data_IF_322424041285
#
_entry.id   IF_322424041285
#
_cell.length_a   1.000
_cell.length_b   1.000
_cell.length_c   1.000
_cell.angle_alpha   90.00
_cell.angle_beta   90.00
_cell.angle_gamma   90.00
#
_symmetry.space_group_name_H-M   'P 1'
#
loop_
_entity.id
_entity.type
_entity.pdbx_description
1 polymer ?
#
# COMPACT_ATOMS: atom_id res chain seq x y z
N UNK A 1 69.76 -14.76 49.36
CA UNK A 1 69.24 -16.40 48.88
C UNK A 1 68.15 -15.92 48.05
N UNK A 2 68.38 -16.59 46.64
CA UNK A 2 66.98 -17.26 45.76
C UNK A 2 66.08 -16.05 45.52
N UNK A 3 65.85 -15.93 43.98
CA UNK A 3 66.69 -16.39 42.52
C UNK A 3 65.44 -15.65 41.79
N UNK A 4 66.00 -15.29 40.33
CA UNK A 4 65.13 -15.52 39.03
C UNK A 4 64.21 -13.92 39.07
N UNK A 5 64.91 -13.00 38.00
CA UNK A 5 64.74 -12.89 36.73
C UNK A 5 64.04 -13.84 35.71
N UNK A 6 63.84 -13.45 34.64
CA UNK A 6 63.85 -11.67 33.45
C UNK A 6 62.86 -12.04 32.83
N UNK A 7 62.41 -10.98 32.56
CA UNK A 7 61.95 -9.56 30.86
C UNK A 7 61.24 -10.93 30.05
N UNK A 8 60.13 -10.20 29.39
CA UNK A 8 60.07 -9.97 27.80
C UNK A 8 58.77 -8.91 27.66
N UNK A 9 58.59 -7.90 27.87
CA UNK A 9 59.36 -6.91 26.41
C UNK A 9 57.45 -6.66 25.83
N UNK A 10 57.62 -4.92 26.22
CA UNK A 10 56.58 -4.47 24.71
C UNK A 10 55.19 -5.00 24.75
N UNK A 11 54.41 -3.93 24.38
CA UNK A 11 53.73 -3.57 23.77
C UNK A 11 53.22 -2.14 24.19
N UNK A 12 53.65 -0.58 23.37
CA UNK A 12 52.56 0.39 23.11
C UNK A 12 51.52 0.35 22.87
N UNK A 13 50.17 0.38 23.29
CA UNK A 13 49.29 0.90 22.23
C UNK A 13 48.49 1.91 23.53
N UNK A 14 48.85 3.04 23.66
CA UNK A 14 48.23 4.34 22.69
C UNK A 14 46.66 3.93 23.16
N UNK A 15 46.57 5.26 23.82
CA UNK A 15 45.42 5.96 23.93
C UNK A 15 44.95 6.37 22.27
N UNK A 16 43.50 5.92 22.17
CA UNK A 16 43.51 6.11 21.13
C UNK A 16 42.15 6.99 21.53
N UNK A 17 42.37 8.47 21.51
CA UNK A 17 41.23 9.06 21.75
C UNK A 17 40.02 8.75 20.98
N UNK A 18 38.92 8.51 21.22
CA UNK A 18 37.31 9.18 20.03
C UNK A 18 37.44 9.87 18.91
N UNK A 19 37.94 9.47 17.57
CA UNK A 19 37.94 10.50 16.40
C UNK A 19 36.69 10.69 16.69
N UNK A 20 36.35 11.70 16.52
CA UNK A 20 35.33 11.96 15.82
C UNK A 20 35.40 11.91 14.13
N UNK A 21 34.53 11.14 14.12
CA UNK A 21 33.79 10.74 12.49
C UNK A 21 34.24 12.02 11.59
N UNK A 22 34.88 11.80 11.08
CA UNK A 22 35.25 12.38 9.76
C UNK A 22 33.94 13.27 9.31
N UNK A 23 33.57 14.23 8.74
CA UNK A 23 32.36 15.21 8.41
C UNK A 23 31.69 13.80 7.04
N UNK A 24 32.74 13.17 6.45
CA UNK A 24 32.18 12.01 5.31
C UNK A 24 31.97 10.95 5.88
N UNK A 25 32.37 10.38 6.95
CA UNK A 25 32.23 9.01 7.70
C UNK A 25 30.84 9.49 8.20
N UNK A 26 30.24 10.37 8.81
CA UNK A 26 29.08 11.17 8.97
C UNK A 26 28.09 11.01 8.29
N UNK A 27 28.41 11.82 7.28
CA UNK A 27 27.50 11.82 5.80
C UNK A 27 27.50 10.02 5.06
N UNK A 28 28.68 9.36 4.98
CA UNK A 28 28.35 7.95 4.80
C UNK A 28 27.05 7.23 5.97
N UNK A 29 27.62 7.31 7.29
CA UNK A 29 27.15 6.75 8.22
C UNK A 29 25.22 6.85 8.01
N UNK A 30 25.39 8.49 7.62
CA UNK A 30 23.95 8.62 7.79
C UNK A 30 23.32 8.85 5.99
N UNK A 31 24.02 8.53 5.27
CA UNK A 31 23.38 8.12 3.83
C UNK A 31 23.30 6.33 4.05
N UNK A 32 24.37 5.78 4.90
CA UNK A 32 23.92 4.26 4.78
C UNK A 32 23.12 4.25 5.68
N UNK A 33 22.41 5.04 6.81
CA UNK A 33 21.41 4.83 7.98
C UNK A 33 19.97 5.10 7.02
N UNK A 34 20.19 6.12 5.80
CA UNK A 34 18.97 6.68 5.32
C UNK A 34 19.04 5.37 4.03
N UNK A 35 19.95 4.25 3.67
CA UNK A 35 19.56 3.64 2.46
C UNK A 35 19.47 2.04 3.06
N UNK A 36 19.48 1.96 4.28
CA UNK A 36 19.44 1.08 4.97
C UNK A 36 18.18 0.45 4.72
N UNK A 37 18.02 -1.02 4.26
CA UNK A 37 16.93 -1.65 4.72
C UNK A 37 16.53 -2.07 6.08
N UNK A 38 16.11 -2.01 7.34
CA UNK A 38 16.48 -2.69 8.79
C UNK A 38 15.58 -4.43 8.29
N UNK A 39 16.77 -4.60 7.64
CA UNK A 39 16.80 -6.54 7.25
C UNK A 39 17.31 -7.24 8.29
N UNK A 40 17.80 -6.97 9.57
CA UNK A 40 18.59 -7.11 10.31
C UNK A 40 18.55 -6.57 11.46
N UNK A 41 17.96 -7.26 13.08
CA UNK A 41 17.63 -6.60 14.52
C UNK A 41 19.44 -7.13 14.99
N UNK A 42 20.11 -5.81 15.17
CA UNK A 42 21.02 -5.66 15.98
C UNK A 42 20.48 -5.61 17.22
N UNK A 43 20.83 -6.65 18.28
CA UNK A 43 20.15 -7.22 19.40
C UNK A 43 19.93 -5.34 20.70
N UNK A 44 21.05 -4.70 20.39
CA UNK A 44 22.00 -3.20 20.89
C UNK A 44 21.29 -2.66 20.26
N UNK A 45 20.10 -2.61 19.34
CA UNK A 45 19.62 -0.67 18.91
C UNK A 45 18.08 -0.90 19.59
N UNK A 46 18.04 0.01 20.10
CA UNK A 46 17.32 0.70 20.72
C UNK A 46 16.02 1.55 19.30
N UNK A 47 15.03 0.68 19.18
CA UNK A 47 13.82 1.08 17.94
C UNK A 47 13.15 2.25 18.64
N UNK A 48 13.26 2.83 17.74
CA UNK A 48 11.88 4.12 17.63
C UNK A 48 10.60 3.77 17.94
N UNK A 49 10.15 4.50 19.00
CA UNK A 49 8.82 4.40 19.61
C UNK A 49 7.63 4.22 18.49
N UNK A 50 6.84 3.63 18.29
CA UNK A 50 5.60 3.53 17.42
C UNK A 50 4.71 4.87 17.22
N UNK A 51 4.63 5.49 18.53
CA UNK A 51 3.63 6.59 18.15
C UNK A 51 4.18 7.92 17.80
N UNK A 52 5.43 8.00 18.33
CA UNK A 52 6.28 9.03 18.35
C UNK A 52 7.08 9.37 16.41
N UNK A 53 6.71 7.91 15.67
CA UNK A 53 7.14 7.83 14.60
C UNK A 53 6.12 7.69 13.60
N UNK A 54 5.22 8.59 14.49
CA UNK A 54 3.94 8.70 13.18
C UNK A 54 4.04 9.98 12.62
N UNK A 55 3.80 10.37 11.39
CA UNK A 55 3.28 11.06 10.55
C UNK A 55 1.96 11.85 10.39
N UNK A 56 1.88 12.82 9.79
CA UNK A 56 1.18 13.08 9.20
C UNK A 56 -0.26 12.37 8.37
N UNK A 57 0.57 12.33 7.47
CA UNK A 57 0.26 10.90 6.45
C UNK A 57 -0.41 10.11 7.49
N UNK A 58 0.50 9.26 8.18
CA UNK A 58 0.02 7.73 8.67
C UNK A 58 -0.86 7.61 9.81
N UNK A 59 -1.50 9.26 10.47
CA UNK A 59 -2.43 9.58 11.52
C UNK A 59 -3.71 9.11 10.57
N UNK A 60 -3.63 9.63 9.21
CA UNK A 60 -4.80 9.50 8.46
C UNK A 60 -5.21 8.42 7.99
N UNK A 61 -3.93 7.67 7.99
CA UNK A 61 -3.63 6.01 7.00
C UNK A 61 -4.14 5.31 8.45
N UNK A 62 -3.65 5.81 9.58
CA UNK A 62 -4.58 5.07 11.00
C UNK A 62 -5.96 5.33 11.18
N UNK A 63 -6.90 6.57 11.03
CA UNK A 63 -7.68 6.99 10.98
C UNK A 63 -9.20 5.60 9.99
N UNK A 64 -8.19 5.65 8.55
CA UNK A 64 -8.66 5.07 7.37
C UNK A 64 -9.04 3.41 7.84
N UNK A 65 -7.56 2.44 8.51
CA UNK A 65 -7.48 1.41 8.62
C UNK A 65 -8.40 1.06 9.54
N UNK A 66 -8.61 2.06 10.82
CA UNK A 66 -9.93 1.75 11.85
C UNK A 66 -10.96 1.95 11.38
N UNK A 67 -11.48 3.00 10.57
CA UNK A 67 -12.62 2.66 9.27
C UNK A 67 -12.92 1.29 8.96
N UNK A 68 -11.67 0.77 8.18
CA UNK A 68 -11.80 -0.63 7.45
C UNK A 68 -11.86 -1.39 8.39
N UNK A 69 -11.84 -1.89 9.71
CA UNK A 69 -12.23 -2.82 10.82
C UNK A 69 -13.20 -2.64 11.42
N UNK A 70 -14.19 -1.25 11.38
CA UNK A 70 -15.32 -0.72 11.77
C UNK A 70 -16.21 -1.68 10.38
N UNK A 71 -15.45 -1.36 8.88
CA UNK A 71 -16.19 -1.81 7.75
C UNK A 71 -16.39 -3.20 8.00
N UNK A 72 -15.62 -4.19 8.15
CA UNK A 72 -14.81 -5.32 7.96
C UNK A 72 -15.75 -6.02 8.89
N UNK A 73 -16.34 -5.51 10.40
CA UNK A 73 -17.02 -5.85 11.17
C UNK A 73 -18.13 -5.96 10.74
N UNK A 74 -18.84 -4.89 9.83
CA UNK A 74 -20.60 -4.66 9.41
C UNK A 74 -20.92 -5.95 8.41
N UNK A 75 -19.27 -6.16 7.73
CA UNK A 75 -19.95 -7.37 6.47
C UNK A 75 -19.70 -8.34 7.15
N UNK A 76 -18.81 -8.90 8.10
CA UNK A 76 -18.79 -10.17 9.09
C UNK A 76 -20.29 -10.10 9.32
N UNK A 77 -21.18 -9.35 10.44
CA UNK A 77 -22.37 -9.46 10.67
C UNK A 77 -23.35 -9.30 9.46
N UNK A 78 -23.15 -9.00 8.52
CA UNK A 78 -24.22 -9.11 7.61
C UNK A 78 -25.07 -7.62 8.31
N UNK A 79 -24.52 -6.45 8.15
CA UNK A 79 -25.36 -5.15 8.73
C UNK A 79 -24.77 -4.22 7.23
N UNK A 80 -25.78 -3.70 6.75
CA UNK A 80 -25.69 -2.86 5.36
C UNK A 80 -26.71 -1.92 5.39
N UNK A 81 -27.25 -1.26 6.51
CA UNK A 81 -28.36 -0.39 6.89
C UNK A 81 -27.44 0.84 6.60
N UNK A 82 -27.70 1.77 5.14
CA UNK A 82 -27.19 3.18 5.22
C UNK A 82 -24.97 2.90 5.29
N UNK A 83 -25.14 1.29 4.63
CA UNK A 83 -23.86 1.15 4.46
C UNK A 83 -22.97 2.30 3.42
N UNK A 84 -23.53 2.79 2.51
CA UNK A 84 -22.94 3.68 1.35
C UNK A 84 -22.33 4.57 2.35
N UNK A 85 -23.19 5.41 3.27
CA UNK A 85 -22.68 6.53 3.53
C UNK A 85 -21.74 5.83 4.79
N UNK A 86 -22.01 4.96 5.43
CA UNK A 86 -21.12 4.71 6.90
C UNK A 86 -19.72 3.90 6.29
N UNK A 87 -19.66 3.30 4.76
CA UNK A 87 -18.81 2.14 4.23
C UNK A 87 -18.07 3.20 3.33
N UNK A 88 -18.78 3.53 1.84
CA UNK A 88 -18.48 4.33 0.86
C UNK A 88 -17.99 5.72 1.47
N UNK A 89 -19.39 6.50 1.52
CA UNK A 89 -18.71 7.79 1.69
C UNK A 89 -17.93 8.24 2.86
N UNK A 90 -17.92 7.47 3.99
CA UNK A 90 -16.54 7.88 5.01
C UNK A 90 -15.28 7.22 4.58
N UNK A 91 -15.16 6.50 3.90
CA UNK A 91 -13.98 5.54 3.28
C UNK A 91 -13.26 6.81 2.13
N UNK A 92 -14.44 6.63 1.12
CA UNK A 92 -14.18 8.47 -0.25
C UNK A 92 -13.71 9.10 0.70
N UNK A 93 -13.91 10.05 1.58
CA UNK A 93 -13.70 10.81 2.25
C UNK A 93 -12.03 10.77 3.08
N UNK A 94 -12.16 9.93 3.73
CA UNK A 94 -10.35 9.66 4.28
C UNK A 94 -9.83 9.45 3.50
N UNK A 95 -9.58 8.20 2.61
CA UNK A 95 -8.99 7.38 1.72
C UNK A 95 -8.52 8.61 0.24
N UNK A 96 -9.77 9.25 -0.22
CA UNK A 96 -9.14 10.47 -1.14
C UNK A 96 -8.05 11.42 -0.35
N UNK A 97 -8.25 11.95 0.81
CA UNK A 97 -7.70 12.56 1.42
C UNK A 97 -5.92 12.34 2.03
N UNK A 98 -6.30 10.97 2.45
CA UNK A 98 -5.37 10.09 2.44
C UNK A 98 -3.96 10.27 0.94
N UNK A 99 -4.77 9.99 0.12
CA UNK A 99 -4.27 10.29 -1.39
C UNK A 99 -3.56 11.12 -1.65
N UNK A 100 -4.30 12.66 -1.24
CA UNK A 100 -4.24 14.09 -1.54
C UNK A 100 -3.30 14.53 -1.33
N UNK A 101 -2.86 14.03 0.52
CA UNK A 101 -1.56 13.94 1.05
C UNK A 101 -0.15 13.62 0.64
N UNK A 102 -0.40 12.27 0.23
CA UNK A 102 0.35 11.42 -0.47
C UNK A 102 1.02 11.93 -1.85
N UNK A 103 0.40 12.56 -3.00
CA UNK A 103 0.97 13.39 -3.92
C UNK A 103 1.48 14.72 -3.18
N UNK A 104 0.99 15.24 -2.03
CA UNK A 104 1.41 16.59 -1.89
C UNK A 104 3.18 16.40 -1.14
N UNK A 105 3.10 14.98 -0.36
CA UNK A 105 4.77 14.49 0.25
C UNK A 105 5.72 14.17 -0.88
N UNK A 106 5.03 13.69 -1.92
CA UNK A 106 5.51 13.44 -3.40
C UNK A 106 6.27 14.73 -4.34
N UNK A 107 4.87 15.89 -4.22
CA UNK A 107 5.15 17.21 -4.84
C UNK A 107 6.35 18.04 -4.14
N UNK A 108 6.15 18.13 -2.99
CA UNK A 108 7.17 18.72 -1.82
C UNK A 108 8.55 18.05 -1.82
N UNK A 109 8.58 17.08 -1.94
CA UNK A 109 10.09 16.46 -1.74
C UNK A 109 10.12 15.40 -0.39
N UNK A 110 8.98 15.06 0.43
CA UNK A 110 8.49 14.65 1.62
C UNK A 110 9.43 13.44 1.71
N UNK A 111 9.26 13.07 -0.07
CA UNK A 111 8.87 11.39 0.22
C UNK A 111 11.03 11.18 -0.47
N UNK A 112 11.17 10.32 0.26
CA UNK A 112 12.57 10.35 -0.30
C UNK A 112 13.36 9.69 -1.57
N UNK A 113 14.08 10.41 -2.06
CA UNK A 113 14.75 10.09 -3.64
C UNK A 113 15.65 9.30 -3.19
N UNK A 114 15.92 7.96 -3.39
CA UNK A 114 16.56 6.72 -3.24
C UNK A 114 17.31 6.41 -4.02
N UNK A 115 18.50 5.80 -4.29
CA UNK A 115 19.38 5.58 -5.50
C UNK A 115 18.83 3.83 -5.70
N UNK A 116 17.79 3.55 -5.43
CA UNK A 116 17.10 2.04 -5.55
C UNK A 116 16.66 1.77 -7.26
N UNK A 117 16.56 0.66 -7.67
CA UNK A 117 16.53 0.11 -9.31
C UNK A 117 15.09 0.13 -9.40
N UNK A 118 14.46 0.76 -10.45
CA UNK A 118 13.23 0.64 -10.74
C UNK A 118 11.98 0.67 -10.31
N UNK A 119 11.12 -0.50 -9.98
CA UNK A 119 9.98 -0.34 -8.79
C UNK A 119 10.42 -0.89 -7.43
N UNK A 120 11.35 -0.83 -6.75
CA UNK A 120 12.07 -0.70 -5.75
C UNK A 120 12.46 0.66 -5.71
N UNK A 121 12.55 1.64 -6.12
CA UNK A 121 12.56 3.01 -5.92
C UNK A 121 11.14 3.72 -4.81
N UNK A 122 11.64 4.42 -3.87
CA UNK A 122 10.37 4.80 -2.82
C UNK A 122 9.81 5.67 -3.01
N UNK A 123 10.13 6.71 -4.31
CA UNK A 123 9.19 7.52 -5.00
C UNK A 123 8.34 7.01 -5.57
N UNK A 124 8.83 5.94 -6.35
CA UNK A 124 7.67 4.95 -7.58
C UNK A 124 6.57 4.37 -6.73
N UNK A 125 6.86 3.61 -5.61
CA UNK A 125 6.15 3.40 -4.43
C UNK A 125 5.38 3.75 -4.00
N UNK A 126 5.40 4.42 -3.79
CA UNK A 126 4.97 6.01 -2.90
C UNK A 126 4.06 6.77 -4.10
N UNK A 127 4.04 6.98 -5.21
CA UNK A 127 3.70 7.09 -6.38
C UNK A 127 2.92 6.51 -6.87
N UNK A 128 2.89 4.94 -7.44
CA UNK A 128 1.98 4.35 -7.80
C UNK A 128 0.97 3.98 -6.19
N UNK A 129 1.03 3.74 -5.07
CA UNK A 129 0.19 3.73 -4.29
C UNK A 129 -0.36 4.19 -3.67
N UNK A 130 -0.01 5.81 -3.88
CA UNK A 130 -0.99 6.95 -3.99
C UNK A 130 -1.84 6.99 -4.96
N UNK A 131 -1.54 6.60 -6.02
CA UNK A 131 -2.34 7.10 -7.38
C UNK A 131 -2.99 5.92 -7.52
N UNK A 132 -2.95 4.65 -7.11
CA UNK A 132 -3.74 3.32 -6.65
C UNK A 132 -5.01 3.74 -6.00
N UNK A 133 -4.22 4.26 -4.87
CA UNK A 133 -5.19 4.53 -3.57
C UNK A 133 -6.40 5.56 -4.25
N UNK A 134 -6.27 5.87 -5.24
CA UNK A 134 -6.79 7.82 -5.38
C UNK A 134 -8.14 6.90 -6.39
N UNK A 135 -7.47 5.75 -7.58
CA UNK A 135 -8.35 5.23 -8.40
C UNK A 135 -9.02 4.27 -7.61
N UNK A 136 -8.55 3.66 -7.28
CA UNK A 136 -9.83 2.87 -6.23
C UNK A 136 -10.74 3.44 -5.87
N UNK A 137 -10.29 4.38 -4.68
CA UNK A 137 -11.45 5.36 -4.11
C UNK A 137 -12.68 5.89 -5.17
N UNK A 138 -12.29 6.43 -5.94
CA UNK A 138 -12.81 6.74 -7.03
C UNK A 138 -13.66 5.99 -7.44
N UNK A 139 -13.25 4.71 -8.03
CA UNK A 139 -13.59 3.62 -8.71
C UNK A 139 -15.14 3.23 -7.58
N UNK A 140 -14.55 3.36 -5.96
CA UNK A 140 -15.46 3.06 -5.33
C UNK A 140 -16.79 3.65 -5.10
N UNK A 141 -16.32 5.33 -5.21
CA UNK A 141 -17.39 5.93 -5.03
C UNK A 141 -18.52 6.13 -6.46
N UNK A 142 -17.64 6.02 -7.47
CA UNK A 142 -17.82 5.38 -8.91
C UNK A 142 -19.44 4.61 -8.82
N UNK A 143 -19.19 3.35 -8.29
CA UNK A 143 -19.85 2.24 -8.42
C UNK A 143 -21.04 2.17 -6.90
N UNK A 144 -20.97 3.80 -6.58
CA UNK A 144 -22.28 4.34 -5.65
C UNK A 144 -23.03 5.15 -6.00
N UNK A 145 -23.79 5.21 -5.37
CA UNK A 145 -24.98 5.90 -5.61
C UNK A 145 -24.49 7.04 -4.73
N UNK A 146 -23.51 7.98 -4.38
CA UNK A 146 -22.84 8.42 -3.76
C UNK A 146 -22.45 9.17 -4.67
N UNK A 147 -21.78 8.84 -6.25
CA UNK A 147 -21.53 9.45 -7.42
C UNK A 147 -21.99 10.54 -7.23
N UNK A 148 -21.46 11.86 -7.59
CA UNK A 148 -22.08 13.22 -7.99
C UNK A 148 -22.13 13.15 -9.41
N UNK A 149 -23.79 13.25 -9.76
CA UNK A 149 -23.50 13.30 -11.16
C UNK A 149 -22.81 14.48 -12.13
N UNK A 150 -22.23 15.56 -11.88
CA UNK A 150 -21.35 16.62 -11.84
C UNK A 150 -20.16 16.28 -12.14
N UNK A 151 -19.77 14.93 -11.87
CA UNK A 151 -18.27 14.18 -11.94
C UNK A 151 -18.45 13.19 -13.26
N UNK A 152 -19.55 12.90 -14.21
CA UNK A 152 -19.85 12.07 -14.38
C UNK A 152 -19.01 12.49 -15.93
N UNK A 153 -19.12 13.77 -16.24
CA UNK A 153 -18.34 14.06 -17.30
C UNK A 153 -16.62 13.61 -17.67
N UNK A 154 -15.76 13.60 -16.09
CA UNK A 154 -14.55 13.13 -16.08
C UNK A 154 -14.38 11.58 -16.25
N UNK A 155 -15.61 10.38 -16.25
CA UNK A 155 -15.07 9.28 -16.26
C UNK A 155 -14.14 8.95 -17.09
N UNK A 156 -14.50 9.21 -18.44
CA UNK A 156 -13.27 8.88 -19.31
C UNK A 156 -11.66 9.21 -19.07
N UNK A 157 -11.30 10.61 -18.47
CA UNK A 157 -10.33 10.55 -18.04
C UNK A 157 -9.86 10.14 -16.69
N UNK A 158 -11.05 9.73 -16.36
CA UNK A 158 -10.33 8.95 -15.16
C UNK A 158 -10.52 7.39 -14.68
N UNK A 159 -10.96 6.95 -15.47
CA UNK A 159 -10.97 5.36 -16.21
C UNK A 159 -9.22 5.44 -17.14
N UNK A 160 -8.96 6.28 -18.16
CA UNK A 160 -7.96 6.10 -18.94
C UNK A 160 -6.73 5.97 -18.05
N UNK A 161 -6.70 7.38 -16.51
CA UNK A 161 -5.65 7.58 -15.99
C UNK A 161 -5.49 6.21 -14.69
N UNK A 162 -6.60 6.10 -14.37
CA UNK A 162 -6.94 4.77 -13.82
C UNK A 162 -6.09 3.14 -14.19
N UNK A 163 -6.40 2.86 -14.99
CA UNK A 163 -6.30 1.72 -16.41
C UNK A 163 -4.38 2.06 -16.27
N UNK A 164 -3.92 3.13 -16.91
CA UNK A 164 -2.55 3.00 -16.46
C UNK A 164 -1.91 3.11 -15.01
N UNK A 165 -2.13 3.65 -14.19
CA UNK A 165 -2.07 3.14 -12.67
C UNK A 165 -2.50 1.80 -12.21
N UNK A 166 -2.89 0.95 -12.50
CA UNK A 166 -3.25 -0.50 -12.64
C UNK A 166 -2.13 -1.25 -13.69
N UNK A 167 -1.67 -0.73 -14.49
CA UNK A 167 -1.08 -1.50 -15.85
C UNK A 167 0.50 -1.31 -15.36
N UNK A 168 0.78 -0.17 -14.45
CA UNK A 168 2.38 0.63 -13.98
C UNK A 168 2.40 -0.33 -13.37
N UNK A 169 1.31 -0.47 -11.94
CA UNK A 169 1.74 -1.20 -10.77
C UNK A 169 1.38 -3.04 -11.24
N UNK A 170 1.27 -3.21 -12.44
CA UNK A 170 1.71 -4.59 -12.52
C UNK A 170 2.73 -5.11 -13.13
N UNK A 171 3.12 -4.12 -14.89
CA UNK A 171 4.29 -4.13 -15.29
C UNK A 171 5.52 -3.72 -14.69
N UNK A 172 5.44 -2.54 -13.74
CA UNK A 172 6.95 -2.15 -13.16
C UNK A 172 7.72 -2.93 -12.24
N UNK A 173 6.93 -4.05 -11.41
CA UNK A 173 7.34 -4.25 -10.29
C UNK A 173 7.84 -5.76 -10.99
N UNK A 174 6.99 -6.65 -11.60
CA UNK A 174 7.81 -7.49 -13.36
C UNK A 174 8.86 -7.46 -13.80
N UNK A 175 8.95 -5.99 -14.43
CA UNK A 175 10.13 -5.68 -15.06
C UNK A 175 11.38 -5.63 -14.41
N UNK A 176 10.70 -5.14 -13.15
CA UNK A 176 12.08 -4.72 -12.15
C UNK A 176 12.65 -6.20 -11.97
N UNK A 177 11.78 -7.29 -11.33
CA UNK A 177 12.49 -8.75 -10.75
C UNK A 177 13.09 -9.30 -12.11
N UNK A 178 12.87 -9.12 -13.72
CA UNK A 178 13.04 -9.40 -14.45
C UNK A 178 14.17 -9.12 -15.22
N UNK A 179 14.32 -7.78 -15.47
CA UNK A 179 15.59 -6.96 -15.61
C UNK A 179 16.91 -6.34 -14.63
N UNK A 180 16.16 -6.13 -13.66
CA UNK A 180 17.05 -5.37 -12.65
C UNK A 180 17.45 -6.36 -11.12
N UNK A 181 16.74 -7.88 -11.07
CA UNK A 181 16.88 -8.94 -10.08
C UNK A 181 18.54 -8.95 -9.50
N UNK A 182 19.51 -8.82 -10.17
CA UNK A 182 20.82 -8.88 -9.72
C UNK A 182 21.40 -7.59 -8.83
N UNK A 183 20.51 -6.63 -9.22
CA UNK A 183 20.80 -5.30 -8.02
C UNK A 183 20.31 -4.73 -6.94
N UNK A 184 19.34 -6.27 -6.83
CA UNK A 184 17.96 -6.41 -5.53
C UNK A 184 18.66 -6.81 -4.60
N UNK A 185 18.20 -6.25 -3.34
CA UNK A 185 18.65 -7.27 -2.12
C UNK A 185 17.44 -8.24 -2.32
N UNK A 186 17.56 -9.18 -0.99
CA UNK A 186 16.50 -10.46 -0.94
C UNK A 186 15.29 -10.17 -0.62
N UNK A 187 15.21 -8.53 0.11
CA UNK A 187 14.13 -8.22 0.87
C UNK A 187 13.15 -7.46 -0.37
N UNK A 188 14.21 -6.66 -1.14
CA UNK A 188 13.18 -6.09 -2.33
C UNK A 188 13.15 -7.21 -3.18
N UNK A 189 13.53 -8.22 -3.59
CA UNK A 189 13.27 -9.51 -4.05
C UNK A 189 11.45 -9.49 -3.88
N UNK A 190 11.79 -9.41 -2.62
CA UNK A 190 10.67 -10.21 -1.56
C UNK A 190 8.96 -9.30 -1.94
N UNK A 191 9.51 -7.83 -1.69
CA UNK A 191 8.66 -6.93 -1.88
C UNK A 191 8.06 -6.47 -3.04
N UNK A 192 8.92 -6.69 -4.51
CA UNK A 192 8.68 -6.64 -5.71
C UNK A 192 7.90 -8.13 -5.96
N UNK A 193 7.91 -9.14 -5.19
CA UNK A 193 7.09 -10.19 -5.91
C UNK A 193 5.52 -9.90 -5.06
N UNK A 194 6.27 -9.38 -4.03
CA UNK A 194 5.00 -8.89 -3.14
C UNK A 194 3.69 -8.22 -4.13
N UNK A 195 4.28 -7.15 -4.68
CA UNK A 195 3.95 -6.22 -5.33
C UNK A 195 3.28 -6.92 -6.99
N UNK A 196 3.94 -7.51 -7.59
CA UNK A 196 3.71 -8.55 -8.41
C UNK A 196 1.92 -9.14 -8.28
N UNK A 197 2.04 -9.72 -7.24
CA UNK A 197 1.16 -10.70 -6.46
C UNK A 197 0.01 -9.56 -6.38
N UNK A 198 -0.36 -8.44 -5.71
CA UNK A 198 -0.81 -7.84 -5.64
C UNK A 198 -1.03 -6.75 -6.50
N UNK A 199 -0.67 -6.35 -7.32
CA UNK A 199 -1.03 -6.10 -8.95
C UNK A 199 -1.86 -6.74 -9.83
N UNK A 200 -1.70 -8.36 -9.90
CA UNK A 200 -2.49 -9.25 -10.15
C UNK A 200 -3.71 -9.76 -10.08
N UNK A 201 -3.83 -9.34 -8.33
CA UNK A 201 -5.50 -9.27 -7.73
C UNK A 201 -5.65 -7.74 -8.02
N UNK A 202 -4.80 -7.32 -8.16
CA UNK A 202 -5.62 -5.54 -8.39
C UNK A 202 -6.27 -5.44 -9.97
N UNK A 203 -5.32 -6.31 -10.88
CA UNK A 203 -6.30 -6.11 -12.38
C UNK A 203 -7.41 -6.32 -12.41
N UNK A 204 -8.16 -6.93 -11.56
CA UNK A 204 -9.72 -7.00 -11.47
C UNK A 204 -10.35 -5.40 -11.93
N UNK A 205 -9.88 -4.42 -11.16
CA UNK A 205 -10.13 -2.91 -11.68
C UNK A 205 -9.32 -2.62 -12.74
N UNK A 206 -8.64 -2.90 -13.59
CA UNK A 206 -8.42 -2.60 -14.59
C UNK A 206 -9.42 -3.28 -15.43
N UNK A 207 -10.30 -4.45 -15.83
CA UNK A 207 -11.22 -4.94 -16.15
C UNK A 207 -12.75 -3.69 -16.03
N UNK A 208 -12.61 -3.77 -15.00
CA UNK A 208 -13.84 -2.56 -14.42
C UNK A 208 -13.96 -1.39 -15.17
N UNK A 209 -12.44 -0.53 -14.58
CA UNK A 209 -12.41 1.27 -15.29
C UNK A 209 -12.31 0.55 -17.17
N UNK A 210 -12.00 -0.34 -17.41
CA UNK A 210 -12.12 -0.62 -19.25
C UNK A 210 -13.84 -0.89 -19.49
N UNK A 211 -14.01 -2.02 -18.73
CA UNK A 211 -15.53 -1.68 -18.96
C UNK A 211 -16.57 -0.32 -19.17
N UNK A 212 -15.86 0.66 -18.01
CA UNK A 212 -16.57 1.83 -17.73
C UNK A 212 -15.79 2.93 -18.96
N UNK A 213 -14.73 2.68 -19.19
CA UNK A 213 -14.55 3.40 -20.22
C UNK A 213 -14.60 3.29 -21.67
N UNK A 214 -15.28 1.78 -22.17
CA UNK A 214 -15.41 1.40 -23.26
C UNK A 214 -17.31 1.77 -23.43
N UNK A 215 -18.11 1.41 -22.47
CA UNK A 215 -19.21 1.23 -22.22
C UNK A 215 -20.00 2.65 -21.51
N UNK A 216 -19.29 3.53 -21.03
CA UNK A 216 -19.45 4.66 -20.40
C UNK A 216 -20.27 4.88 -19.55
N UNK A 217 -21.04 5.81 -19.00
CA UNK A 217 -22.24 5.81 -17.41
C UNK A 217 -23.56 4.87 -17.50
N UNK A 218 -23.63 4.63 -18.87
CA UNK A 218 -25.14 3.78 -19.22
C UNK A 218 -24.51 2.31 -18.57
N UNK A 219 -23.22 1.83 -19.04
CA UNK A 219 -23.21 0.39 -18.54
C UNK A 219 -23.47 0.42 -16.98
N UNK A 220 -23.25 1.15 -16.31
CA UNK A 220 -23.17 0.80 -14.55
C UNK A 220 -24.54 0.73 -14.30
N UNK A 221 -25.42 1.91 -14.94
CA UNK A 221 -27.09 1.81 -14.91
C UNK A 221 -27.95 0.91 -15.68
N UNK A 222 -27.38 0.06 -16.44
CA UNK A 222 -27.71 -1.45 -16.56
C UNK A 222 -27.45 -2.59 -15.77
N UNK A 223 -26.27 -2.62 -15.53
CA UNK A 223 -25.70 -3.18 -14.23
C UNK A 223 -26.70 -3.46 -12.86
N UNK A 224 -26.63 -2.40 -12.51
CA UNK A 224 -27.36 -1.97 -11.02
C UNK A 224 -29.03 -2.23 -11.25
N UNK A 225 -29.39 -1.67 -12.42
CA UNK A 225 -30.91 -2.45 -12.90
C UNK A 225 -31.14 -3.71 -12.65
N UNK A 226 -30.48 -4.53 -13.19
CA UNK A 226 -30.53 -6.02 -13.40
C UNK A 226 -30.00 -6.67 -12.42
N UNK A 227 -28.88 -6.20 -11.60
CA UNK A 227 -28.46 -7.16 -10.18
C UNK A 227 -28.33 -5.82 -8.95
N UNK A 228 -29.03 -5.50 -8.47
CA UNK A 228 -29.10 -4.41 -7.39
C UNK A 228 -28.00 -4.44 -6.64
N UNK A 229 -27.88 -5.28 -6.25
CA UNK A 229 -26.46 -5.71 -4.77
C UNK A 229 -24.99 -5.07 -5.30
N UNK A 230 -24.96 -5.47 -6.54
CA UNK A 230 -23.72 -4.62 -7.52
C UNK A 230 -23.40 -3.27 -6.99
N UNK A 231 -24.12 -2.33 -6.37
CA UNK A 231 -24.61 -1.38 -6.31
C UNK A 231 -23.87 -0.88 -4.50
N UNK A 232 -23.76 -2.14 -3.95
CA UNK A 232 -23.31 -2.57 -2.31
C UNK A 232 -21.83 -3.38 -2.98
N UNK A 233 -21.78 -4.21 -3.67
CA UNK A 233 -20.93 -5.16 -3.80
C UNK A 233 -19.30 -4.36 -4.20
N UNK A 234 -19.70 -3.85 -5.58
CA UNK A 234 -18.33 -3.31 -6.26
C UNK A 234 -17.54 -2.11 -5.58
N UNK A 235 -18.47 -1.25 -4.82
CA UNK A 235 -17.64 -0.32 -3.52
C UNK A 235 -17.32 -0.55 -2.48
N UNK A 236 -17.64 -1.62 -2.30
CA UNK A 236 -17.02 -2.29 -1.15
C UNK A 236 -15.87 -2.96 -1.52
N UNK A 237 -16.27 -3.82 -2.67
CA UNK A 237 -14.76 -4.25 -2.86
C UNK A 237 -13.22 -3.17 -3.42
N UNK A 238 -13.68 -2.33 -4.25
CA UNK A 238 -12.79 -1.46 -4.40
C UNK A 238 -12.12 -0.86 -2.96
N UNK A 239 -13.09 -0.55 -1.85
CA UNK A 239 -12.95 -0.16 -0.34
C UNK A 239 -12.05 -1.10 0.22
N UNK A 240 -12.25 -2.16 0.40
CA UNK A 240 -10.82 -3.14 0.81
C UNK A 240 -9.84 -3.29 0.25
N UNK A 241 -9.60 -2.97 -1.07
CA UNK A 241 -8.77 -3.16 -1.96
C UNK A 241 -7.85 -1.46 -1.10
N UNK A 242 -8.70 -0.77 -1.18
CA UNK A 242 -7.85 0.72 -0.90
C UNK A 242 -7.33 0.67 0.71
N UNK A 243 -8.15 -0.48 1.95
CA UNK A 243 -7.93 -0.43 2.89
C UNK A 243 -6.23 -0.77 3.09
N UNK A 244 -6.31 -1.92 1.92
CA UNK A 244 -5.23 -2.98 1.95
C UNK A 244 -3.85 -2.25 1.38
N UNK A 245 -3.91 -1.40 0.77
CA UNK A 245 -3.07 -0.37 -0.02
C UNK A 245 -2.62 0.35 0.94
N UNK A 246 -3.12 0.93 1.75
CA UNK A 246 -3.00 1.84 2.73
C UNK A 246 -2.20 0.84 3.85
N UNK A 247 -3.05 0.21 4.16
CA UNK A 247 -2.10 -1.27 5.37
C UNK A 247 -0.85 -1.37 4.82
N UNK A 248 -0.56 -1.64 3.39
CA UNK A 248 0.52 -1.91 3.13
C UNK A 248 1.88 -0.45 3.17
N UNK A 249 1.27 0.35 2.56
CA UNK A 249 2.18 1.65 3.17
C UNK A 249 2.21 2.29 4.24
N UNK A 250 1.32 1.92 5.10
CA UNK A 250 1.99 2.10 6.58
C UNK A 250 2.80 1.28 7.54
N UNK A 251 2.56 -0.24 6.89
CA UNK A 251 3.78 -1.02 7.66
C UNK A 251 5.02 -0.60 6.60
N UNK A 252 4.71 -0.48 5.36
CA UNK A 252 6.52 -0.16 4.51
C UNK A 252 6.88 1.23 4.85
N UNK A 253 6.30 2.17 5.61
CA UNK A 253 6.74 3.49 6.10
C UNK A 253 7.57 3.09 7.61
N UNK A 254 6.63 2.07 8.29
CA UNK A 254 7.21 2.03 9.30
C UNK A 254 8.38 0.60 9.33
N UNK A 255 8.39 0.14 8.46
CA UNK A 255 9.90 -0.47 8.23
C UNK A 255 10.60 0.25 8.15
N UNK A 256 10.50 1.29 7.08
CA UNK A 256 11.40 2.50 6.86
C UNK A 256 12.08 3.00 7.84
N UNK A 257 11.58 3.50 8.79
CA UNK A 257 11.55 3.80 10.20
C UNK A 257 12.29 3.22 11.41
N UNK A 258 12.40 1.65 10.93
CA UNK A 258 13.00 0.93 12.08
C UNK A 258 12.34 0.10 12.85
N UNK A 259 10.68 0.38 12.84
CA UNK A 259 10.07 0.30 14.16
C UNK A 259 9.69 -1.06 13.91
N UNK A 260 9.64 -1.82 12.88
CA UNK A 260 9.57 -3.00 12.32
C UNK A 260 10.51 -3.69 11.48
N UNK A 261 10.84 -4.63 11.13
CA UNK A 261 11.85 -5.17 9.83
C UNK A 261 11.11 -5.48 8.85
N UNK A 262 12.05 -5.12 7.45
CA UNK A 262 11.01 -5.70 6.30
C UNK A 262 11.00 -7.34 6.16
N UNK A 263 11.83 -7.74 7.00
CA UNK A 263 11.51 -9.44 6.75
C UNK A 263 9.94 -9.83 7.39
N UNK A 264 9.99 -8.94 8.04
CA UNK A 264 8.66 -9.33 9.60
C UNK A 264 7.19 -8.54 8.84
N UNK A 265 7.50 -7.45 8.39
CA UNK A 265 6.24 -6.51 7.62
C UNK A 265 5.98 -7.48 6.72
N UNK A 266 6.82 -7.69 5.68
CA UNK A 266 5.72 -8.52 4.50
C UNK A 266 5.27 -9.40 4.91
N UNK A 267 5.59 -10.89 5.50
CA UNK A 267 4.67 -11.47 5.98
C UNK A 267 3.57 -11.53 6.63
N UNK A 268 3.46 -10.44 7.69
CA UNK A 268 2.56 -9.97 8.30
C UNK A 268 1.47 -9.30 7.78
N UNK A 269 1.59 -8.23 6.55
CA UNK A 269 0.71 -7.84 5.64
C UNK A 269 0.23 -8.74 5.02
N UNK A 270 0.89 -9.67 3.82
CA UNK A 270 0.70 -10.69 3.31
C UNK A 270 -0.69 -11.99 3.88
N UNK A 271 -0.18 -12.37 5.19
CA UNK A 271 -0.41 -13.56 5.60
C UNK A 271 -1.74 -12.94 6.60
N UNK A 272 -1.60 -12.10 7.37
CA UNK A 272 -2.79 -11.80 8.60
C UNK A 272 -3.27 -10.52 8.43
N UNK A 273 -2.86 -9.32 7.39
CA UNK A 273 -3.81 -7.82 7.16
C UNK A 273 -4.23 -7.87 6.18
N UNK A 274 -4.04 -9.01 4.99
CA UNK A 274 -4.88 -8.85 3.85
C UNK A 274 -6.22 -9.96 3.96
N UNK A 275 -5.81 -11.12 4.11
CA UNK A 275 -6.92 -11.95 4.84
C UNK A 275 -8.08 -11.24 5.45
N UNK A 276 -7.65 -10.58 6.70
CA UNK A 276 -8.65 -9.99 7.73
C UNK A 276 -9.29 -8.61 7.25
N UNK A 277 -8.25 -7.77 6.79
CA UNK A 277 -9.23 -6.75 6.12
C UNK A 277 -9.73 -6.67 4.36
N UNK A 278 -8.93 -7.64 4.02
CA UNK A 278 -9.95 -7.94 2.42
C UNK A 278 -10.56 -9.22 2.30
N UNK A 279 -10.14 -10.37 2.34
CA UNK A 279 -10.87 -11.68 1.62
C UNK A 279 -11.60 -12.04 2.45
N UNK A 280 -11.50 -11.78 4.42
CA UNK A 280 -12.66 -12.31 5.42
C UNK A 280 -13.98 -11.50 5.13
N UNK A 281 -13.60 -10.27 4.85
CA UNK A 281 -15.50 -9.04 4.83
C UNK A 281 -15.72 -9.35 3.32
N UNK A 282 -14.91 -9.89 2.07
CA UNK A 282 -15.35 -9.75 0.73
C UNK A 282 -16.17 -11.21 0.76
N UNK A 283 -15.74 -12.36 1.43
CA UNK A 283 -16.65 -13.16 1.42
C UNK A 283 -17.66 -13.67 1.89
N UNK A 284 -17.59 -12.76 3.44
CA UNK A 284 -18.48 -12.62 4.33
C UNK A 284 -19.65 -11.79 3.39
N UNK A 285 -19.46 -10.88 2.77
CA UNK A 285 -20.16 -9.72 1.56
C UNK A 285 -20.94 -10.58 0.60
N UNK A 286 -19.87 -11.20 -0.19
CA UNK A 286 -20.54 -12.56 -1.14
C UNK A 286 -21.37 -13.39 -0.54
N UNK A 287 -21.56 -14.36 0.49
CA UNK A 287 -22.21 -14.67 1.21
C UNK A 287 -23.19 -14.63 1.18
N UNK A 288 -23.56 -12.93 2.21
CA UNK A 288 -24.97 -12.42 2.61
C UNK A 288 -25.45 -11.94 1.03
N UNK A 289 -24.93 -11.73 -0.08
CA UNK A 289 -25.50 -11.15 -1.11
C UNK A 289 -24.85 -12.11 -2.42
N UNK A 290 -25.33 -13.45 -1.95
CA UNK A 290 -25.13 -14.78 -2.99
C UNK A 290 -26.05 -14.44 -4.23
N UNK A 291 -27.63 -14.27 -3.85
CA UNK A 291 -28.58 -14.35 -4.46
C UNK A 291 -28.89 -13.17 -5.16
N UNK A 292 -28.10 -11.94 -5.16
CA UNK A 292 -28.54 -10.78 -5.95
C UNK A 292 -26.95 -10.01 -6.51
N UNK A 293 -26.31 -11.19 -6.51
CA UNK A 293 -24.97 -10.73 -7.11
C UNK A 293 -24.61 -11.36 -8.59
N UNK A 294 -24.00 -11.08 -9.55
CA UNK A 294 -23.58 -12.06 -10.92
C UNK A 294 -22.10 -12.42 -10.84
N UNK A 295 -21.17 -13.19 -10.36
CA UNK A 295 -19.81 -13.01 -10.49
C UNK A 295 -19.17 -12.82 -12.40
N UNK A 296 -19.16 -11.74 -12.78
CA UNK A 296 -18.02 -11.19 -13.71
C UNK A 296 -19.21 -11.29 -15.02
N UNK A 297 -20.90 -11.72 -14.80
CA UNK A 297 -21.39 -11.88 -16.15
C UNK A 297 -21.39 -10.44 -16.32
N UNK A 298 -22.04 -9.39 -15.15
CA UNK A 298 -21.97 -7.95 -15.62
C UNK A 298 -20.65 -7.56 -16.16
N UNK A 299 -19.63 -7.67 -15.92
CA UNK A 299 -18.87 -6.75 -17.58
C UNK A 299 -18.71 -7.83 -18.90
N UNK A 300 -19.82 -8.70 -19.11
CA UNK A 300 -20.34 -9.23 -20.76
C UNK A 300 -21.42 -8.98 -20.73
N UNK A 301 -22.41 -8.20 -20.08
CA UNK A 301 -24.21 -7.89 -20.55
C UNK A 301 -23.77 -7.68 -21.79
N UNK A 302 -24.66 -8.35 -22.68
CA UNK A 302 -24.72 -8.77 -24.37
C UNK A 302 -25.69 -6.79 -24.32
N UNK A 303 -25.23 -6.06 -24.52
CA UNK A 303 -26.01 -4.68 -25.56
C UNK A 303 -27.13 -5.74 -27.06
N UNK A 304 -27.97 -5.64 -25.88
CA UNK A 304 -29.50 -5.62 -27.33
C UNK A 304 -30.19 -4.74 -27.08
#
# INVERSE_FOLDING_TARGET
MIAALPALAASHAVLSPLRPLAPQQITMALDQKANAMFDTVDARDKRPDFITSLETRDKLTAAFLVHGVVVSGLNVIGLYDRYEYVAIGMAGFIGLTSAAVGWYELCAGITEDDDRPGFAHERAIMLYTTSYLAGVMWLSLRFSPLYPASLVPLDNLLCAVSILVYLYGLVSPAATLVCLREQLTPTEVLRMKGMVVSGLVGSVFLLETTALLLHEADWWGHVTARYPAQSVLEPSVTVFAAYAVEAGVFIHRLARRGVVTFADAVPFYGKVLLPLLTLLPMACLFAYRHDEVSFWEFLFLDWE
#
